data_IF_715700037039
#
_entry.id   IF_715700037039
#
_cell.length_a   1.000
_cell.length_b   1.000
_cell.length_c   1.000
_cell.angle_alpha   90.00
_cell.angle_beta   90.00
_cell.angle_gamma   90.00
#
_symmetry.space_group_name_H-M   'P 1'
#
loop_
_entity.id
_entity.type
_entity.pdbx_description
1 polymer ?
#
# COMPACT_ATOMS: atom_id res chain seq x y z
N UNK A 1 -1.81 8.53 26.23
CA UNK A 1 -0.22 8.77 26.35
C UNK A 1 -0.26 9.96 24.97
N UNK A 2 0.36 11.01 24.88
CA UNK A 2 0.19 11.81 23.66
C UNK A 2 1.76 11.51 22.79
N UNK A 3 1.95 11.27 21.76
CA UNK A 3 3.38 11.41 21.50
C UNK A 3 3.32 12.41 20.67
N UNK A 4 4.02 13.78 20.45
CA UNK A 4 4.69 14.59 19.93
C UNK A 4 6.07 14.34 18.95
N UNK A 5 5.34 14.23 17.65
CA UNK A 5 6.26 13.79 16.55
C UNK A 5 6.95 15.07 15.76
N UNK A 6 8.12 16.03 16.06
CA UNK A 6 8.50 16.58 15.58
C UNK A 6 9.13 16.51 14.21
N UNK A 7 8.58 16.12 13.21
CA UNK A 7 9.01 16.35 12.47
C UNK A 7 7.78 16.73 10.96
N UNK A 8 8.45 17.32 10.22
CA UNK A 8 7.03 17.61 8.70
C UNK A 8 7.30 15.74 8.32
N UNK A 9 6.06 15.25 8.33
CA UNK A 9 5.68 14.28 7.44
C UNK A 9 4.41 14.43 7.17
N UNK A 10 4.04 13.81 5.97
CA UNK A 10 2.87 13.08 5.40
C UNK A 10 2.70 11.53 5.88
N UNK A 11 1.70 11.55 6.59
CA UNK A 11 0.92 10.45 6.76
C UNK A 11 -0.04 9.99 5.40
N UNK A 12 -0.05 9.23 4.79
CA UNK A 12 -1.48 8.96 3.77
C UNK A 12 -2.26 7.85 4.35
N UNK A 13 -1.80 6.93 4.84
CA UNK A 13 -2.19 5.80 6.04
C UNK A 13 -1.60 5.00 7.08
N UNK A 14 -2.26 4.14 7.92
CA UNK A 14 -1.89 4.26 8.98
C UNK A 14 -2.23 2.81 9.50
N UNK A 15 -1.45 1.65 10.28
CA UNK A 15 -1.99 0.37 10.64
C UNK A 15 -2.11 0.11 12.37
N UNK A 16 -2.68 -0.73 12.65
CA UNK A 16 -2.57 -1.23 13.71
C UNK A 16 -2.48 -2.97 13.88
N UNK A 17 -1.71 -3.16 15.13
CA UNK A 17 -1.69 -4.89 15.53
C UNK A 17 -2.38 -4.96 16.59
N UNK A 18 -2.30 -5.84 17.26
CA UNK A 18 -2.58 -6.59 19.13
C UNK A 18 -2.34 -4.87 19.51
N UNK A 19 -0.83 -4.66 19.34
CA UNK A 19 0.04 -3.96 20.46
C UNK A 19 0.26 -2.81 19.96
N UNK A 20 0.30 -2.75 18.80
CA UNK A 20 1.04 -0.77 18.40
C UNK A 20 0.10 -0.70 17.42
N UNK A 21 -0.49 0.91 16.81
CA UNK A 21 -0.44 1.94 16.28
C UNK A 21 0.86 1.99 15.42
N UNK A 22 0.83 1.97 14.17
CA UNK A 22 1.68 2.01 12.90
C UNK A 22 1.63 3.26 12.19
N UNK A 23 2.05 4.11 12.41
CA UNK A 23 2.29 5.38 11.33
C UNK A 23 3.60 5.16 10.59
N UNK A 24 2.67 5.33 9.39
CA UNK A 24 3.82 5.31 7.86
C UNK A 24 4.70 7.06 7.37
N UNK A 25 5.28 7.45 7.79
CA UNK A 25 5.76 8.52 7.96
C UNK A 25 6.37 9.05 6.61
N UNK A 26 6.06 9.49 5.63
CA UNK A 26 6.72 9.68 4.49
C UNK A 26 7.19 11.09 4.51
N UNK A 27 8.43 11.38 4.57
CA UNK A 27 9.19 12.54 4.38
C UNK A 27 8.84 13.62 3.61
N UNK A 28 8.65 14.43 3.74
CA UNK A 28 8.26 15.59 3.04
C UNK A 28 8.99 16.98 3.69
N UNK A 29 9.03 18.32 2.49
CA UNK A 29 9.46 19.45 3.11
C UNK A 29 8.90 20.10 2.23
N UNK A 30 8.75 21.22 2.83
CA UNK A 30 8.23 22.82 2.58
C UNK A 30 8.69 23.51 1.15
N UNK A 31 8.19 23.47 0.40
CA UNK A 31 8.52 24.14 -1.00
C UNK A 31 7.80 25.19 -0.42
N UNK A 32 8.82 26.48 -0.43
CA UNK A 32 8.81 28.30 0.12
C UNK A 32 7.47 28.77 -0.69
N UNK A 33 8.27 28.91 -2.01
CA UNK A 33 7.49 29.42 -3.55
C UNK A 33 6.06 29.03 -3.93
N UNK A 34 5.85 27.45 -3.47
CA UNK A 34 4.83 26.84 -3.47
C UNK A 34 3.56 27.52 -2.63
N UNK A 35 4.16 27.37 -1.60
CA UNK A 35 3.36 27.57 -0.02
C UNK A 35 3.18 29.07 0.04
N UNK A 36 4.16 30.14 -0.59
CA UNK A 36 3.92 31.51 -0.89
C UNK A 36 2.44 31.33 -1.83
N UNK A 37 2.99 31.12 -2.88
CA UNK A 37 1.89 31.09 -4.15
C UNK A 37 0.46 30.47 -3.86
N UNK A 38 0.57 29.77 -2.96
CA UNK A 38 -0.72 28.59 -2.63
C UNK A 38 -1.43 29.57 -1.73
N UNK A 39 -1.12 30.19 -0.38
CA UNK A 39 -1.45 31.22 0.24
C UNK A 39 -1.93 32.57 -0.48
N UNK A 40 -1.70 32.89 -1.82
CA UNK A 40 -1.83 33.57 -2.80
C UNK A 40 -3.35 33.50 -3.76
N UNK A 41 -3.79 32.25 -3.78
CA UNK A 41 -4.49 31.55 -4.02
C UNK A 41 -4.20 30.88 -5.41
N UNK A 42 -2.89 31.37 -5.86
CA UNK A 42 -2.03 30.89 -7.75
C UNK A 42 -2.10 30.02 -7.25
N UNK A 43 -1.62 28.90 -6.72
CA UNK A 43 -1.67 27.57 -6.84
C UNK A 43 -2.20 26.64 -5.82
N UNK A 44 -2.22 25.13 -6.36
CA UNK A 44 -2.69 24.29 -5.16
C UNK A 44 -2.16 24.66 -3.84
N UNK A 45 -3.09 23.92 -2.88
CA UNK A 45 -1.68 23.49 -1.53
C UNK A 45 -0.64 22.55 -1.57
N UNK A 46 -1.29 21.70 -2.22
CA UNK A 46 -0.19 20.20 -2.51
C UNK A 46 1.06 20.84 -3.08
N UNK A 47 1.33 22.15 -4.40
CA UNK A 47 2.54 22.96 -4.74
C UNK A 47 3.14 23.36 -3.42
N UNK A 48 3.19 23.32 -1.49
CA UNK A 48 3.60 24.10 -0.70
C UNK A 48 4.43 22.79 -0.50
N UNK A 49 4.05 21.59 -0.67
CA UNK A 49 5.08 20.38 -0.27
C UNK A 49 5.99 19.70 -1.63
N UNK A 50 6.73 19.23 -1.41
CA UNK A 50 7.82 18.33 -1.99
C UNK A 50 8.13 17.08 -1.08
N UNK A 51 8.35 15.98 -1.98
CA UNK A 51 9.33 15.05 -1.06
C UNK A 51 10.36 15.08 -0.79
N UNK A 52 10.58 14.67 0.39
CA UNK A 52 12.14 14.94 1.26
C UNK A 52 13.00 13.49 0.83
N UNK A 53 13.89 13.36 -0.07
CA UNK A 53 14.58 12.06 -0.36
C UNK A 53 16.07 12.45 -0.08
N UNK A 54 16.03 12.77 1.36
CA UNK A 54 17.59 13.26 1.88
C UNK A 54 18.17 11.64 3.02
N UNK A 55 17.41 11.48 3.05
CA UNK A 55 17.64 9.88 3.65
C UNK A 55 17.40 8.90 3.01
N UNK A 56 18.04 7.61 2.45
CA UNK A 56 17.75 6.36 2.20
C UNK A 56 16.87 5.19 2.84
N UNK A 57 16.30 5.40 4.02
CA UNK A 57 15.62 4.94 4.63
C UNK A 57 14.38 5.50 4.64
N UNK A 58 13.20 4.30 5.14
CA UNK A 58 11.87 5.09 5.42
C UNK A 58 11.24 4.90 7.10
N UNK A 59 11.18 6.24 7.82
CA UNK A 59 10.62 5.88 8.84
C UNK A 59 9.64 5.40 9.25
N UNK A 60 9.50 4.28 10.51
CA UNK A 60 8.14 3.75 10.88
C UNK A 60 7.91 4.07 11.69
N UNK A 61 6.40 4.12 12.22
CA UNK A 61 6.56 4.92 13.91
C UNK A 61 5.71 3.40 14.45
N UNK A 62 6.04 2.90 15.55
CA UNK A 62 5.75 1.99 16.38
C UNK A 62 5.17 2.62 18.01
N UNK A 63 4.01 2.88 17.86
CA UNK A 63 3.07 3.98 18.89
C UNK A 63 2.33 3.13 19.57
N UNK A 64 2.76 2.45 20.54
CA UNK A 64 1.90 1.30 21.96
C UNK A 64 0.49 1.83 22.44
N UNK A 65 -0.26 0.88 21.73
CA UNK A 65 -1.54 1.10 21.76
C UNK A 65 -1.87 1.24 23.72
N UNK A 66 -1.29 0.22 24.28
CA UNK A 66 -1.43 0.18 25.85
C UNK A 66 0.17 0.22 26.72
N UNK A 67 0.24 1.37 26.39
CA UNK A 67 1.82 1.94 26.98
C UNK A 67 1.90 1.68 28.27
N UNK A 68 1.20 1.00 29.21
CA UNK A 68 1.05 0.70 30.32
C UNK A 68 1.43 -0.13 30.73
N UNK A 69 1.37 -0.95 29.85
CA UNK A 69 1.86 -2.94 29.76
C UNK A 69 3.00 -3.24 29.52
N UNK A 70 3.72 -2.02 28.81
CA UNK A 70 4.82 -2.13 28.11
C UNK A 70 6.20 -2.41 29.23
N UNK A 71 7.29 -3.05 29.14
CA UNK A 71 8.03 -3.38 29.96
C UNK A 71 9.55 -2.47 29.29
N UNK A 72 9.25 -2.34 28.05
CA UNK A 72 10.43 -1.84 26.98
C UNK A 72 10.84 0.16 27.65
N UNK A 73 12.19 0.43 27.53
CA UNK A 73 12.47 1.65 28.23
C UNK A 73 12.83 2.25 26.40
N UNK A 74 12.36 1.92 25.35
CA UNK A 74 12.83 2.62 24.26
C UNK A 74 11.33 4.07 24.30
N UNK A 75 12.43 4.51 23.23
CA UNK A 75 11.32 6.18 23.16
C UNK A 75 10.71 5.75 21.90
N UNK A 76 9.67 5.54 22.25
CA UNK A 76 8.63 5.11 21.16
C UNK A 76 8.35 6.23 19.63
N UNK A 77 9.04 7.62 20.27
CA UNK A 77 8.83 8.89 19.46
C UNK A 77 10.37 8.84 18.23
N UNK A 78 11.39 7.78 18.55
CA UNK A 78 11.96 7.68 17.99
C UNK A 78 11.70 6.15 16.65
N UNK A 79 11.30 6.48 15.29
CA UNK A 79 10.72 5.58 14.44
C UNK A 79 11.45 4.51 13.94
N UNK A 80 11.62 3.50 13.66
CA UNK A 80 12.08 2.27 12.72
C UNK A 80 12.73 2.89 11.64
N UNK A 81 13.65 2.64 11.26
CA UNK A 81 14.36 3.16 9.86
C UNK A 81 14.05 2.14 8.86
N UNK A 82 13.29 2.08 7.45
CA UNK A 82 12.87 0.62 7.47
C UNK A 82 14.23 0.81 6.21
N UNK A 83 14.86 -0.20 5.53
CA UNK A 83 16.50 -0.09 4.93
C UNK A 83 16.05 0.35 3.48
N UNK A 84 15.09 0.77 3.00
CA UNK A 84 14.36 1.11 1.51
C UNK A 84 13.94 2.48 1.89
N UNK A 85 13.99 3.42 0.92
CA UNK A 85 13.25 5.11 0.26
C UNK A 85 12.27 4.67 -0.47
N UNK A 86 11.12 4.33 0.23
CA UNK A 86 9.59 4.46 -0.43
C UNK A 86 8.73 5.55 0.02
N UNK A 87 7.61 5.74 -0.69
CA UNK A 87 6.34 5.83 -0.28
C UNK A 87 5.47 5.28 -0.01
N UNK A 88 5.01 5.15 1.53
CA UNK A 88 4.02 3.98 1.47
C UNK A 88 2.44 4.62 1.15
N UNK A 89 1.75 3.62 0.09
CA UNK A 89 0.47 4.79 -0.21
C UNK A 89 -0.33 3.78 0.78
N UNK A 90 -0.98 2.66 1.01
CA UNK A 90 -1.71 1.84 1.23
C UNK A 90 -1.42 0.93 2.08
N UNK A 91 -2.19 0.27 3.27
CA UNK A 91 -1.72 -0.87 3.99
C UNK A 91 -2.98 -2.00 3.86
N UNK A 92 -2.68 -2.96 3.66
CA UNK A 92 -3.31 -4.30 3.61
C UNK A 92 -4.00 -4.33 4.82
N UNK A 93 -2.80 -4.62 5.68
CA UNK A 93 -2.95 -5.23 6.90
C UNK A 93 -1.53 -5.25 8.07
N UNK A 94 -1.35 -5.14 9.43
CA UNK A 94 -0.34 -5.46 9.69
C UNK A 94 -0.89 -6.33 10.83
N UNK A 95 0.37 -7.08 11.75
CA UNK A 95 -0.04 -7.99 12.87
C UNK A 95 1.27 -8.31 13.26
N UNK A 96 1.03 -8.63 14.73
CA UNK A 96 2.36 -9.08 15.82
C UNK A 96 2.05 -10.16 16.16
N UNK A 97 3.28 -10.94 16.35
CA UNK A 97 3.27 -11.88 17.48
C UNK A 97 4.83 -11.81 18.32
N UNK A 98 4.76 -12.93 19.24
CA UNK A 98 5.88 -12.77 19.90
C UNK A 98 6.15 -14.22 19.83
N UNK A 99 7.92 -14.34 19.50
CA UNK A 99 8.93 -15.25 19.01
C UNK A 99 9.02 -16.25 20.68
N UNK A 100 9.74 -17.24 20.22
CA UNK A 100 10.15 -18.09 21.50
C UNK A 100 10.94 -17.78 22.51
N UNK A 101 11.75 -16.52 22.33
CA UNK A 101 12.71 -15.95 23.29
C UNK A 101 11.41 -14.38 23.87
N UNK A 102 10.33 -14.00 23.27
CA UNK A 102 9.58 -13.02 23.78
C UNK A 102 9.75 -11.82 22.67
N UNK A 103 10.73 -11.69 21.91
CA UNK A 103 10.68 -10.62 20.80
C UNK A 103 9.78 -10.76 20.36
N UNK A 104 9.27 -9.66 19.68
CA UNK A 104 8.17 -8.96 19.06
C UNK A 104 8.09 -9.40 17.39
N UNK A 105 7.36 -9.74 16.66
CA UNK A 105 8.11 -9.84 15.04
C UNK A 105 6.83 -9.42 14.70
N UNK A 106 6.87 -8.30 13.91
CA UNK A 106 6.22 -7.00 13.32
C UNK A 106 5.92 -7.40 12.03
N UNK A 107 4.73 -7.78 11.11
CA UNK A 107 4.37 -7.96 9.43
C UNK A 107 3.88 -7.02 9.41
N UNK A 108 4.10 -6.06 8.37
CA UNK A 108 3.02 -4.95 7.63
C UNK A 108 3.07 -5.94 6.30
N UNK A 109 2.21 -5.58 5.71
CA UNK A 109 1.67 -6.01 3.75
C UNK A 109 0.99 -4.24 3.74
N UNK A 110 1.88 -4.03 2.33
CA UNK A 110 1.45 -2.42 1.85
C UNK A 110 1.88 -2.20 0.42
N UNK A 111 1.14 -1.53 0.25
CA UNK A 111 1.20 -0.58 -1.93
C UNK A 111 2.40 0.39 -1.00
N UNK A 112 3.74 0.43 -2.28
CA UNK A 112 4.53 1.52 -1.77
C UNK A 112 5.43 1.86 -3.03
N UNK A 113 5.94 3.06 -3.24
CA UNK A 113 6.20 3.29 -4.63
C UNK A 113 7.83 4.28 -4.50
N UNK A 114 8.42 4.54 -5.45
CA UNK A 114 9.50 5.37 -5.25
C UNK A 114 9.10 6.58 -5.42
N UNK A 115 10.22 7.07 -4.59
CA UNK A 115 10.29 8.86 -3.82
C UNK A 115 10.81 9.36 -5.58
N UNK A 116 11.42 8.71 -6.29
CA UNK A 116 11.70 9.55 -8.00
C UNK A 116 10.42 9.29 -8.69
N UNK A 117 9.43 8.13 -8.66
CA UNK A 117 8.31 8.48 -9.74
C UNK A 117 6.96 9.77 -8.67
N UNK A 118 6.71 9.45 -7.28
CA UNK A 118 6.13 10.03 -6.40
C UNK A 118 6.54 11.51 -6.11
N UNK A 119 5.55 12.29 -7.23
CA UNK A 119 5.54 13.77 -7.27
C UNK A 119 4.18 14.29 -6.75
N UNK A 120 3.75 14.97 -5.63
CA UNK A 120 2.63 15.65 -4.78
C UNK A 120 2.19 16.38 -6.18
N UNK A 121 2.86 17.43 -7.00
CA UNK A 121 2.72 18.28 -8.02
C UNK A 121 1.93 17.50 -9.12
N UNK A 122 2.17 16.43 -9.76
CA UNK A 122 1.90 15.65 -10.71
C UNK A 122 1.42 13.94 -9.99
N UNK A 123 0.26 13.85 -9.10
CA UNK A 123 0.04 12.89 -8.82
C UNK A 123 -0.92 11.99 -10.11
N UNK A 124 -0.39 10.60 -10.48
CA UNK A 124 -1.02 9.69 -11.59
C UNK A 124 -0.44 10.93 -12.27
N UNK A 125 -0.24 11.24 -12.96
CA UNK A 125 0.14 12.70 -13.75
C UNK A 125 -0.54 13.64 -14.23
N UNK A 126 -1.79 13.55 -12.98
CA UNK A 126 -2.37 15.17 -13.49
C UNK A 126 -1.16 16.44 -13.34
N UNK A 127 -1.48 17.15 -14.48
CA UNK A 127 -1.04 18.75 -14.30
C UNK A 127 -2.47 19.80 -14.24
N UNK A 128 -1.94 20.39 -13.13
CA UNK A 128 -2.83 21.04 -12.83
C UNK A 128 -3.34 22.86 -13.39
N UNK A 129 -1.77 23.05 -14.08
CA UNK A 129 -1.41 23.68 -14.88
C UNK A 129 -2.02 23.82 -16.02
N UNK A 130 -1.90 22.65 -16.50
CA UNK A 130 -2.78 22.31 -18.15
C UNK A 130 -4.33 22.03 -17.88
N UNK A 131 -4.55 21.38 -16.84
CA UNK A 131 -5.78 20.41 -16.27
C UNK A 131 -5.92 19.18 -16.90
N UNK A 132 -4.69 18.32 -17.58
CA UNK A 132 -4.22 17.59 -18.57
C UNK A 132 -3.99 16.36 -17.72
N UNK A 133 -4.24 15.05 -17.86
CA UNK A 133 -3.52 13.83 -17.46
C UNK A 133 -1.64 13.11 -18.41
N UNK A 134 -1.15 13.12 -18.34
CA UNK A 134 0.03 12.43 -18.89
C UNK A 134 0.27 10.90 -17.87
N UNK A 135 -0.89 10.43 -18.91
CA UNK A 135 -0.89 8.59 -18.45
C UNK A 135 0.63 8.05 -18.40
N UNK A 136 1.87 8.84 -19.39
CA UNK A 136 3.01 7.73 -19.44
C UNK A 136 4.15 7.76 -18.08
N UNK A 137 3.28 8.92 -17.22
CA UNK A 137 4.21 8.51 -15.91
C UNK A 137 3.92 7.44 -14.90
N UNK A 138 2.39 6.91 -15.42
CA UNK A 138 2.34 5.16 -14.73
C UNK A 138 2.57 4.21 -15.64
N UNK A 139 2.73 4.63 -16.71
CA UNK A 139 3.39 3.55 -17.71
C UNK A 139 4.68 3.75 -18.24
N UNK A 140 5.40 3.56 -17.31
CA UNK A 140 7.38 3.74 -17.42
C UNK A 140 7.55 2.07 -18.00
N UNK A 141 8.63 2.09 -18.50
CA UNK A 141 9.32 0.99 -19.38
C UNK A 141 9.41 -0.36 -18.27
N UNK A 142 9.61 -1.06 -18.55
CA UNK A 142 9.79 -2.59 -17.72
C UNK A 142 10.78 -2.77 -16.88
N UNK A 143 12.09 -1.60 -17.05
CA UNK A 143 12.98 -2.43 -16.08
C UNK A 143 12.34 -0.99 -14.71
N UNK A 144 11.48 -0.51 -14.65
CA UNK A 144 10.63 0.53 -14.02
C UNK A 144 9.41 -0.10 -12.48
N UNK A 145 9.45 -1.20 -12.80
CA UNK A 145 8.44 -1.99 -11.90
C UNK A 145 8.58 -1.68 -10.59
N UNK A 146 9.81 -1.40 -9.94
CA UNK A 146 9.76 -1.25 -8.39
C UNK A 146 10.21 0.25 -7.63
N UNK A 147 9.56 0.96 -9.27
CA UNK A 147 9.54 2.54 -8.79
C UNK A 147 8.19 3.32 -9.04
N UNK A 148 7.29 2.04 -9.66
CA UNK A 148 5.73 2.36 -9.65
C UNK A 148 4.97 1.49 -8.62
N UNK A 149 3.51 1.87 -8.22
CA UNK A 149 2.91 1.44 -7.25
C UNK A 149 3.36 -0.34 -7.32
N UNK A 150 3.67 -0.80 -5.87
CA UNK A 150 3.79 -2.54 -5.76
C UNK A 150 3.42 -2.90 -4.11
N UNK A 151 3.16 -3.90 -4.14
CA UNK A 151 2.89 -4.88 -3.19
C UNK A 151 4.44 -4.95 -2.23
N UNK A 152 4.85 -4.96 -0.84
CA UNK A 152 5.48 -5.25 -0.07
C UNK A 152 5.35 -5.68 1.28
N UNK A 153 6.13 -6.44 2.07
CA UNK A 153 6.01 -7.03 3.62
C UNK A 153 7.08 -6.67 3.70
N UNK A 154 6.41 -5.55 5.19
CA UNK A 154 7.56 -5.12 6.10
C UNK A 154 7.89 -6.18 7.11
N UNK A 155 9.02 -6.55 7.43
CA UNK A 155 8.92 -7.33 8.67
C UNK A 155 10.13 -6.95 9.63
N UNK A 156 9.86 -6.54 10.81
CA UNK A 156 10.44 -5.67 12.02
C UNK A 156 10.47 -6.98 13.23
N UNK A 157 11.69 -7.25 13.59
CA UNK A 157 11.55 -7.47 14.23
C UNK A 157 12.59 -6.72 15.91
N UNK A 158 11.68 -6.89 17.20
CA UNK A 158 11.92 -6.16 18.58
C UNK A 158 12.40 -7.13 19.30
N UNK A 159 13.12 -6.75 19.81
CA UNK A 159 13.44 -7.40 21.33
C UNK A 159 12.64 -7.13 22.36
N UNK A 160 12.80 -7.83 23.39
CA UNK A 160 12.15 -7.90 24.94
C UNK A 160 12.47 -6.26 25.80
N UNK A 161 12.97 -5.33 25.23
CA UNK A 161 13.38 -4.07 25.51
C UNK A 161 12.49 -3.05 24.33
N UNK A 162 11.76 -3.57 22.95
CA UNK A 162 11.79 -2.46 22.24
C UNK A 162 12.84 -2.35 21.18
N UNK A 163 13.74 -2.69 21.62
CA UNK A 163 15.02 -2.15 19.91
C UNK A 163 14.73 -3.31 19.02
N UNK A 164 15.07 -2.62 18.15
CA UNK A 164 14.86 -3.13 16.71
C UNK A 164 16.35 -3.92 16.72
N UNK A 165 15.97 -5.16 16.17
CA UNK A 165 17.59 -6.10 15.39
C UNK A 165 17.24 -6.10 14.33
N UNK A 166 16.05 -6.02 13.66
CA UNK A 166 15.99 -6.30 12.41
C UNK A 166 14.69 -5.76 11.82
N UNK A 167 15.05 -4.68 10.48
CA UNK A 167 14.09 -4.59 9.65
C UNK A 167 14.04 -4.85 8.40
N UNK A 168 13.03 -5.88 7.76
CA UNK A 168 13.22 -6.02 6.47
C UNK A 168 12.10 -5.22 5.52
N UNK A 169 12.70 -4.96 3.96
CA UNK A 169 11.67 -4.93 2.85
C UNK A 169 11.72 -5.50 2.18
N UNK A 170 10.26 -6.40 1.77
CA UNK A 170 10.69 -7.60 -0.15
C UNK A 170 9.22 -7.34 -0.38
N UNK A 171 9.37 -7.56 -1.68
CA UNK A 171 8.10 -7.83 -2.45
C UNK A 171 7.35 -9.10 -1.75
N UNK A 172 6.00 -8.76 -2.33
CA UNK A 172 4.80 -9.05 -1.31
C UNK A 172 4.74 -10.63 -2.36
N UNK A 173 4.85 -11.57 -2.05
CA UNK A 173 5.18 -12.81 -3.05
C UNK A 173 5.63 -12.82 -4.52
N UNK A 174 6.91 -12.27 -4.03
CA UNK A 174 7.88 -11.86 -5.51
C UNK A 174 6.51 -11.35 -6.43
N UNK A 175 5.39 -10.46 -5.75
CA UNK A 175 4.70 -10.02 -7.15
C UNK A 175 5.76 -9.03 -8.07
N UNK A 176 5.64 -8.53 -9.18
CA UNK A 176 6.63 -7.98 -10.25
C UNK A 176 5.62 -7.23 -10.40
N UNK A 177 4.07 -7.01 -10.98
CA UNK A 177 3.26 -5.66 -11.51
C UNK A 177 2.88 -4.97 -10.88
N UNK A 178 2.94 -3.53 -11.68
CA UNK A 178 2.06 -2.74 -10.60
C UNK A 178 0.78 -3.37 -9.74
N UNK A 179 0.22 -2.87 -8.75
CA UNK A 179 -0.32 -2.95 -7.84
C UNK A 179 -0.56 -1.96 -6.93
N UNK A 180 -1.96 -1.71 -6.53
CA UNK A 180 -2.34 -0.81 -4.98
C UNK A 180 -3.66 -1.65 -4.28
N UNK A 181 -4.27 -0.81 -3.27
CA UNK A 181 -5.08 -0.99 -2.46
C UNK A 181 -5.22 -2.26 -2.65
N UNK A 182 -4.33 -2.56 -1.18
CA UNK A 182 -4.25 -4.15 -1.35
C UNK A 182 -5.76 -3.95 0.05
N UNK A 183 -6.46 -5.23 0.04
CA UNK A 183 -7.70 -5.70 0.74
C UNK A 183 -7.29 -6.99 1.31
N UNK A 184 -7.89 -7.13 2.45
CA UNK A 184 -8.16 -8.64 2.72
C UNK A 184 -9.19 -8.84 3.76
N UNK A 185 -9.81 -10.24 3.83
CA UNK A 185 -10.77 -10.38 4.60
C UNK A 185 -11.07 -9.53 6.15
N UNK A 186 -11.94 -8.64 5.99
CA UNK A 186 -11.64 -7.32 7.64
C UNK A 186 -12.18 -8.27 8.49
N UNK A 187 -12.16 -9.62 8.63
CA UNK A 187 -12.25 -9.98 10.12
C UNK A 187 -10.78 -10.56 10.67
N UNK A 188 -9.74 -10.08 9.71
CA UNK A 188 -8.46 -11.00 10.03
C UNK A 188 -7.62 -9.21 10.23
N UNK A 189 -8.13 -7.73 10.31
CA UNK A 189 -7.89 -7.12 10.90
C UNK A 189 -7.02 -7.25 11.79
N UNK A 190 -5.76 -6.63 11.92
CA UNK A 190 -4.65 -6.26 12.67
C UNK A 190 -4.06 -7.52 13.31
N UNK A 191 -4.78 -8.99 12.45
CA UNK A 191 -3.96 -9.81 12.92
C UNK A 191 -3.86 -10.67 11.30
N UNK A 192 -2.89 -12.30 12.12
CA UNK A 192 -2.18 -12.70 10.86
C UNK A 192 -3.26 -13.31 9.82
N UNK A 193 -3.64 -12.64 9.14
CA UNK A 193 -3.65 -13.59 7.05
C UNK A 193 -3.19 -14.23 6.48
N UNK A 194 -3.92 -14.75 5.34
CA UNK A 194 -2.94 -15.80 4.55
C UNK A 194 -3.72 -15.14 3.31
N UNK A 195 -4.28 -14.57 2.75
CA UNK A 195 -4.60 -13.58 1.47
C UNK A 195 -4.87 -12.26 1.83
N UNK A 196 -4.15 -11.97 0.60
CA UNK A 196 -4.29 -10.43 0.15
C UNK A 196 -4.91 -10.06 -1.20
N UNK A 197 -5.82 -9.29 -1.60
CA UNK A 197 -5.88 -8.90 -2.96
C UNK A 197 -6.07 -7.81 -3.22
N UNK A 198 -5.35 -7.24 -4.53
CA UNK A 198 -5.35 -6.19 -5.06
C UNK A 198 -5.28 -6.22 -6.18
N UNK A 199 -5.80 -4.76 -6.97
CA UNK A 199 -6.07 -4.54 -8.33
C UNK A 199 -4.44 -4.59 -8.84
N UNK A 200 -4.47 -5.05 -10.09
CA UNK A 200 -3.29 -4.95 -10.78
C UNK A 200 -3.36 -4.74 -12.25
N UNK A 201 -2.15 -4.40 -13.42
CA UNK A 201 -1.86 -4.70 -14.52
C UNK A 201 -1.63 -5.90 -15.01
N UNK A 202 -2.75 -6.71 -15.94
CA UNK A 202 -2.20 -7.67 -16.97
C UNK A 202 -0.57 -7.61 -17.68
N UNK A 203 -0.36 -6.39 -17.82
CA UNK A 203 0.80 -6.09 -18.48
C UNK A 203 0.60 -6.32 -20.15
N UNK A 204 -0.80 -6.68 -20.54
CA UNK A 204 -0.90 -6.80 -22.02
C UNK A 204 -1.12 -6.09 -23.23
N UNK A 205 -0.94 -4.75 -22.68
CA UNK A 205 -1.25 -3.41 -23.51
C UNK A 205 0.01 -2.61 -23.70
N UNK A 206 0.42 -2.95 -24.38
CA UNK A 206 2.15 -2.51 -25.06
C UNK A 206 1.97 -1.13 -24.48
N UNK A 207 1.23 0.21 -24.92
CA UNK A 207 0.78 1.42 -24.83
C UNK A 207 0.46 1.54 -23.05
N UNK A 208 0.36 0.55 -22.73
CA UNK A 208 -0.13 0.68 -21.15
C UNK A 208 0.05 -0.14 -20.18
N UNK A 209 1.70 -0.69 -19.97
CA UNK A 209 1.53 -1.98 -19.18
C UNK A 209 0.89 -1.90 -17.75
N UNK A 210 1.18 -0.65 -17.48
CA UNK A 210 1.37 -0.80 -15.61
C UNK A 210 0.19 0.08 -15.23
N UNK A 211 -0.61 0.77 -15.74
CA UNK A 211 -1.71 1.31 -15.40
C UNK A 211 -2.92 2.25 -16.94
N UNK A 212 -3.80 1.85 -16.58
CA UNK A 212 -4.99 1.17 -15.32
C UNK A 212 -4.82 0.17 -14.94
N UNK A 213 -5.56 -0.68 -13.91
CA UNK A 213 -5.63 -1.98 -13.49
C UNK A 213 -6.77 -2.41 -14.11
N UNK A 214 -6.43 -3.58 -14.80
CA UNK A 214 -7.55 -4.45 -15.46
C UNK A 214 -7.64 -5.68 -15.04
N UNK A 215 -6.77 -6.31 -13.40
CA UNK A 215 -6.93 -7.51 -13.34
C UNK A 215 -7.07 -7.40 -11.41
N UNK A 216 -7.52 -8.26 -10.94
CA UNK A 216 -7.17 -8.55 -9.84
C UNK A 216 -6.58 -9.58 -9.17
N UNK A 217 -5.14 -9.24 -8.46
CA UNK A 217 -4.55 -10.64 -8.00
C UNK A 217 -4.81 -10.84 -6.54
N UNK A 218 -5.16 -12.39 -6.27
CA UNK A 218 -5.43 -12.72 -5.18
C UNK A 218 -3.78 -13.43 -4.98
N UNK A 219 -3.34 -12.88 -3.68
CA UNK A 219 -2.04 -13.51 -2.93
C UNK A 219 -2.40 -14.36 -2.00
N UNK A 220 -1.53 -15.34 -2.19
CA UNK A 220 -1.43 -16.49 -0.82
C UNK A 220 -0.43 -16.25 0.04
N UNK A 221 -0.64 -15.76 0.90
CA UNK A 221 0.54 -15.91 2.19
C UNK A 221 1.50 -16.70 2.46
N UNK A 222 0.91 -17.96 2.57
CA UNK A 222 1.73 -19.38 3.09
C UNK A 222 2.61 -19.68 2.01
N UNK A 223 1.64 -19.98 0.71
CA UNK A 223 2.48 -20.74 -0.31
C UNK A 223 2.99 -19.64 -1.33
N UNK A 224 3.04 -18.63 -1.34
CA UNK A 224 3.48 -17.62 -2.51
C UNK A 224 2.87 -17.77 -3.39
N UNK A 225 1.83 -18.32 -3.43
CA UNK A 225 1.08 -18.21 -4.92
C UNK A 225 0.51 -17.13 -5.40
N UNK A 226 0.16 -16.86 -6.39
CA UNK A 226 -0.85 -15.46 -7.07
C UNK A 226 -1.56 -16.38 -8.36
N UNK A 227 -3.27 -16.27 -7.88
CA UNK A 227 -4.19 -16.60 -8.70
C UNK A 227 -4.63 -14.77 -8.99
N UNK A 228 -4.83 -14.91 -10.48
CA UNK A 228 -5.81 -13.47 -10.73
C UNK A 228 -6.72 -13.84 -11.81
N UNK A 229 -7.60 -13.02 -11.78
CA UNK A 229 -8.82 -12.71 -12.70
C UNK A 229 -8.63 -11.44 -13.51
N UNK A 230 -8.54 -11.19 -14.79
CA UNK A 230 -8.80 -10.05 -15.63
C UNK A 230 -9.89 -9.23 -16.37
N UNK A 231 -10.77 -8.33 -15.95
CA UNK A 231 -11.26 -7.92 -16.36
C UNK A 231 -11.51 -8.01 -18.38
N UNK A 232 -10.29 -8.36 -18.97
CA UNK A 232 -10.36 -8.56 -20.14
C UNK A 232 -10.26 -7.30 -21.07
N UNK A 233 -10.34 -7.12 -22.38
CA UNK A 233 -9.97 -6.03 -23.10
C UNK A 233 -10.68 -4.45 -23.10
N UNK A 234 -10.23 -3.61 -22.62
CA UNK A 234 -11.08 -2.56 -22.62
C UNK A 234 -11.35 -2.22 -21.67
N UNK A 235 -11.15 -2.67 -20.71
CA UNK A 235 -12.39 -2.98 -19.66
C UNK A 235 -10.60 -2.67 -18.43
N UNK A 236 -10.87 -1.55 -16.94
CA UNK A 236 -10.45 -1.75 -15.99
C UNK A 236 -10.89 -1.47 -14.40
N UNK A 237 -10.37 -2.09 -13.40
CA UNK A 237 -10.61 -2.25 -12.06
C UNK A 237 -10.19 -1.39 -11.34
N UNK A 238 -10.93 -0.73 -10.11
CA UNK A 238 -10.49 -0.21 -8.76
C UNK A 238 -10.48 -1.00 -8.17
N UNK A 239 -10.78 -0.84 -6.66
CA UNK A 239 -10.12 -0.98 -4.99
C UNK A 239 -10.85 -1.95 -5.40
N UNK A 240 -10.94 -3.57 -4.67
CA UNK A 240 -11.30 -4.83 -4.40
C UNK A 240 -11.83 -4.81 -2.80
N UNK A 241 -13.31 -5.04 -2.65
CA UNK A 241 -13.56 -5.31 -1.37
C UNK A 241 -14.00 -6.47 -1.07
N UNK A 242 -13.64 -6.85 -0.11
CA UNK A 242 -13.87 -8.52 0.25
C UNK A 242 -15.47 -8.70 1.18
N UNK A 243 -16.03 -9.75 0.98
CA UNK A 243 -17.06 -9.77 1.50
C UNK A 243 -17.57 -11.74 1.92
N UNK A 244 -17.69 -11.27 3.37
CA UNK A 244 -17.55 -13.34 4.04
C UNK A 244 -19.14 -13.68 3.43
N UNK A 245 -18.74 -14.99 2.98
CA UNK A 245 -19.87 -16.05 2.90
C UNK A 245 -19.78 -16.90 4.61
N UNK A 246 -18.65 -17.66 4.43
CA UNK A 246 -18.41 -18.48 5.34
C UNK A 246 -17.60 -17.93 6.82
N UNK A 247 -16.60 -19.28 7.03
CA UNK A 247 -15.39 -19.16 8.30
C UNK A 247 -14.51 -19.37 7.47
N UNK A 248 -14.06 -20.19 6.52
CA UNK A 248 -12.58 -19.58 6.13
C UNK A 248 -12.44 -18.45 5.42
N UNK A 249 -11.06 -17.93 5.24
CA UNK A 249 -10.73 -16.77 5.39
C UNK A 249 -11.11 -16.29 4.20
N UNK A 250 -10.55 -17.29 3.06
CA UNK A 250 -11.08 -16.63 1.55
C UNK A 250 -12.52 -17.15 0.87
N UNK A 251 -13.27 -17.66 1.88
CA UNK A 251 -14.42 -18.24 1.48
C UNK A 251 -15.55 -16.63 1.77
N UNK A 252 -15.95 -16.64 0.54
CA UNK A 252 -16.63 -15.48 0.12
C UNK A 252 -15.99 -14.76 -1.22
N UNK A 253 -16.82 -13.32 -1.28
CA UNK A 253 -16.71 -12.57 -2.90
C UNK A 253 -15.47 -11.67 -3.07
N UNK A 254 -15.19 -11.48 -3.74
CA UNK A 254 -14.18 -10.04 -4.07
C UNK A 254 -15.45 -9.48 -5.20
N UNK A 255 -15.95 -8.55 -4.52
CA UNK A 255 -16.34 -7.03 -5.55
C UNK A 255 -15.67 -6.02 -5.35
N UNK A 256 -15.77 -5.58 -7.06
CA UNK A 256 -14.62 -4.78 -7.44
C UNK A 256 -15.42 -4.12 -8.39
N UNK A 257 -15.32 -2.73 -8.56
CA UNK A 257 -15.84 -1.58 -9.66
C UNK A 257 -15.04 -2.14 -11.17
N UNK A 258 -15.65 -2.07 -12.37
CA UNK A 258 -14.80 -2.47 -13.73
C UNK A 258 -15.37 -1.23 -14.31
N UNK A 259 -14.98 -0.58 -15.02
CA UNK A 259 -15.14 0.47 -16.07
C UNK A 259 -14.92 -0.20 -17.22
N UNK A 260 -15.79 -0.23 -18.17
CA UNK A 260 -15.85 -0.94 -19.37
C UNK A 260 -15.81 0.34 -20.43
N UNK A 261 -14.37 0.80 -20.73
CA UNK A 261 -14.25 1.83 -21.66
C UNK A 261 -14.91 2.09 -23.23
N UNK A 262 -15.01 0.47 -23.81
CA UNK A 262 -15.93 1.12 -25.20
C UNK A 262 -17.37 1.14 -24.77
N UNK A 263 -17.99 0.79 -23.93
CA UNK A 263 -19.27 1.33 -23.62
C UNK A 263 -19.73 2.26 -22.47
N UNK A 264 -18.56 2.93 -22.31
CA UNK A 264 -18.82 3.91 -21.05
C UNK A 264 -19.76 3.31 -20.06
N UNK A 265 -19.79 2.28 -19.70
CA UNK A 265 -20.02 2.10 -18.36
C UNK A 265 -19.43 1.43 -17.05
N UNK A 266 -19.92 1.29 -16.09
CA UNK A 266 -19.30 0.75 -14.71
C UNK A 266 -20.48 -0.68 -14.14
N UNK A 267 -19.63 -1.29 -13.95
CA UNK A 267 -20.56 -3.15 -13.64
C UNK A 267 -19.99 -3.07 -12.22
N UNK A 268 -20.63 -3.68 -11.38
CA UNK A 268 -20.24 -3.97 -10.10
C UNK A 268 -19.81 -5.48 -10.22
N UNK A 269 -19.08 -5.67 -10.53
CA UNK A 269 -18.43 -7.51 -10.63
C UNK A 269 -18.36 -8.08 -9.05
N UNK A 270 -18.46 -9.23 -8.97
CA UNK A 270 -18.67 -10.07 -7.92
C UNK A 270 -17.90 -11.40 -8.24
N UNK A 271 -16.71 -11.71 -8.10
CA UNK A 271 -15.92 -12.88 -7.95
C UNK A 271 -15.97 -13.82 -7.23
N UNK A 272 -16.05 -14.91 -7.00
CA UNK A 272 -15.86 -16.17 -5.69
C UNK A 272 -14.63 -15.97 -5.78
N UNK A 273 -14.02 -15.52 -4.41
CA UNK A 273 -12.53 -15.88 -4.18
C UNK A 273 -11.32 -16.96 -3.79
N UNK A 274 -12.51 -17.91 -3.92
CA UNK A 274 -11.65 -19.41 -3.82
C UNK A 274 -11.81 -19.64 -5.64
N UNK A 275 -12.08 -19.56 -6.05
CA UNK A 275 -12.36 -19.51 -7.52
C UNK A 275 -11.70 -18.81 -8.85
N UNK A 276 -10.68 -17.49 -7.89
CA UNK A 276 -9.87 -16.45 -8.26
C UNK A 276 -8.82 -17.67 -9.33
N UNK A 277 -8.78 -17.45 -10.57
CA UNK A 277 -7.49 -18.39 -11.34
C UNK A 277 -7.81 -19.07 -12.57
N UNK A 278 -9.54 -19.48 -11.82
CA UNK A 278 -10.29 -20.80 -12.55
C UNK A 278 -11.22 -19.96 -13.38
N UNK A 279 -11.91 -20.74 -14.63
CA UNK A 279 -12.59 -19.75 -15.32
C UNK A 279 -13.96 -19.51 -15.10
N UNK A 280 -14.85 -19.87 -14.26
CA UNK A 280 -15.87 -19.74 -13.38
C UNK A 280 -15.79 -18.85 -12.20
N UNK A 281 -14.45 -17.73 -11.96
CA UNK A 281 -14.20 -17.22 -10.79
C UNK A 281 -15.35 -16.06 -10.78
N UNK A 282 -16.05 -15.23 -12.04
CA UNK A 282 -17.01 -14.59 -12.24
C UNK A 282 -18.19 -14.93 -11.68
N UNK A 283 -18.99 -14.44 -10.83
CA UNK A 283 -20.47 -14.69 -10.17
C UNK A 283 -21.33 -13.87 -11.03
N UNK A 284 -21.37 -12.52 -10.94
CA UNK A 284 -22.38 -11.42 -11.48
C UNK A 284 -21.37 -10.41 -12.14
#
# INVERSE_FOLDING_TARGET
KEFIIPDHLYIHDWAFTATYYILFANRVKLNASGAMTSVCGITPTMTALSVNPTKDTSPIYLLPRFPNDLNGSRDWRVPIEAPSRFWLQHVGNAYDYLDENGNSEIQIHASVCSYEWFTLQKLFGYDWRSGKLDPSIMNLGRNHSRTLPHLVQVSINLDVHGICQRCDVEPLNEWNKSSDFPAINPAFSGRKNNYVYAPSTSGSRSELPNFPFDMVAKLNLSTKSVDTWSAGSRRFVGEPTFVAKGSEEDDGYIVVVEYAAVVQRCYLVILDSKKIGAADALVA
#
